data_IF_042664128397
#
_entry.id   IF_042664128397
#
_cell.length_a   1.000
_cell.length_b   1.000
_cell.length_c   1.000
_cell.angle_alpha   90.00
_cell.angle_beta   90.00
_cell.angle_gamma   90.00
#
_symmetry.space_group_name_H-M   'P 1'
#
loop_
_entity.id
_entity.type
_entity.pdbx_description
1 polymer ?
#
# COMPACT_ATOMS: atom_id res chain seq x y z
N UNK A 1 18.27 32.27 -13.95
CA UNK A 1 19.58 32.30 -13.20
C UNK A 1 20.06 31.18 -12.96
N UNK A 2 20.92 30.57 -13.45
CA UNK A 2 21.29 28.66 -13.09
C UNK A 2 22.45 28.98 -12.25
N UNK A 3 22.37 29.16 -10.90
CA UNK A 3 23.54 28.94 -10.52
C UNK A 3 24.76 27.60 -10.30
N UNK A 4 24.99 27.79 -11.36
CA UNK A 4 26.35 26.60 -11.18
C UNK A 4 27.27 26.71 -10.36
N UNK A 5 26.92 25.48 -9.10
CA UNK A 5 27.94 24.91 -8.55
C UNK A 5 29.67 25.24 -8.30
N UNK A 6 29.70 25.93 -8.08
CA UNK A 6 31.20 25.87 -8.42
C UNK A 6 31.98 24.24 -7.88
N UNK A 7 32.81 23.73 -8.88
CA UNK A 7 33.12 22.42 -8.89
C UNK A 7 34.09 22.65 -7.22
N UNK A 8 34.77 23.48 -6.65
CA UNK A 8 35.69 22.90 -4.87
C UNK A 8 34.53 23.01 -4.56
N UNK A 9 33.16 23.00 -3.94
CA UNK A 9 32.23 22.78 -3.21
C UNK A 9 32.14 21.03 -3.45
N UNK A 10 32.43 20.52 -4.36
CA UNK A 10 31.88 19.48 -4.57
C UNK A 10 33.55 18.48 -4.10
N UNK A 11 34.64 19.03 -4.18
CA UNK A 11 36.13 18.39 -4.27
C UNK A 11 36.28 18.58 -2.56
N UNK A 12 35.57 19.70 -1.46
CA UNK A 12 35.53 19.86 -0.36
C UNK A 12 34.61 18.65 0.34
N UNK A 13 33.90 18.40 -0.02
CA UNK A 13 32.68 17.42 0.41
C UNK A 13 33.17 16.24 0.47
N UNK A 14 34.31 16.27 -0.69
CA UNK A 14 34.71 14.39 -1.00
C UNK A 14 36.29 14.10 -0.08
N UNK A 15 37.11 15.88 0.30
CA UNK A 15 38.20 15.65 1.11
C UNK A 15 37.58 15.59 2.41
N UNK A 16 36.42 15.90 3.42
CA UNK A 16 36.21 15.73 4.67
C UNK A 16 35.72 14.29 4.91
N UNK A 17 37.17 13.53 5.40
CA UNK A 17 36.66 12.24 5.67
C UNK A 17 36.39 12.64 7.30
N UNK A 18 34.82 13.33 7.64
CA UNK A 18 34.35 13.65 8.98
C UNK A 18 33.32 12.46 8.87
N UNK A 19 33.86 11.40 9.28
CA UNK A 19 33.25 10.01 9.31
C UNK A 19 31.41 10.30 10.08
N UNK A 20 30.44 10.90 8.92
CA UNK A 20 29.48 11.49 8.90
C UNK A 20 28.98 9.79 8.68
N UNK A 21 28.82 8.50 9.81
CA UNK A 21 28.15 7.90 10.03
C UNK A 21 26.74 8.10 9.57
N UNK A 22 25.94 8.00 8.63
CA UNK A 22 24.40 7.88 8.26
C UNK A 22 23.54 6.93 8.97
N UNK A 23 23.12 7.35 10.38
CA UNK A 23 22.37 6.97 11.48
C UNK A 23 20.94 6.47 10.80
N UNK A 24 21.10 4.88 10.33
CA UNK A 24 19.91 4.47 9.86
C UNK A 24 18.56 4.21 10.95
N UNK A 25 19.13 4.41 12.09
CA UNK A 25 17.90 3.86 13.69
C UNK A 25 16.75 4.41 12.83
N UNK A 26 16.97 5.40 12.74
CA UNK A 26 15.27 6.05 12.54
C UNK A 26 14.12 4.86 11.14
N UNK A 27 15.53 4.77 10.04
CA UNK A 27 14.80 3.51 9.40
C UNK A 27 14.30 2.38 9.81
N UNK A 28 15.54 1.96 10.42
CA UNK A 28 15.34 0.58 11.44
C UNK A 28 14.22 0.42 12.15
N UNK A 29 13.71 1.27 13.12
CA UNK A 29 12.47 1.86 13.48
C UNK A 29 11.33 1.53 12.81
N UNK A 30 11.17 2.46 11.96
CA UNK A 30 9.97 2.42 10.70
C UNK A 30 9.81 0.83 9.95
N UNK A 31 10.98 0.42 9.81
CA UNK A 31 10.82 -0.92 8.81
C UNK A 31 10.49 -1.86 10.09
N UNK A 32 11.21 -1.72 11.52
CA UNK A 32 10.52 -2.92 12.40
C UNK A 32 9.36 -2.41 12.72
N UNK A 33 8.52 -1.04 12.98
CA UNK A 33 7.09 -0.77 12.95
C UNK A 33 6.34 -1.10 11.75
N UNK A 34 6.87 -1.35 10.67
CA UNK A 34 6.28 -1.88 9.37
C UNK A 34 5.91 -3.51 9.06
N UNK A 35 7.05 -3.66 9.82
CA UNK A 35 7.19 -5.31 9.86
C UNK A 35 6.62 -5.67 10.93
N UNK A 36 6.13 -5.64 11.90
CA UNK A 36 5.44 -5.35 13.09
C UNK A 36 3.61 -5.83 12.72
N UNK A 37 3.26 -4.35 12.23
CA UNK A 37 1.69 -4.21 11.81
C UNK A 37 1.85 -5.50 10.74
N UNK A 38 2.43 -5.72 9.71
CA UNK A 38 2.16 -6.98 8.96
C UNK A 38 1.82 -8.19 9.58
N UNK A 39 2.74 -8.33 10.53
CA UNK A 39 2.72 -9.71 11.53
C UNK A 39 1.32 -9.35 11.90
N UNK A 40 0.67 -8.45 12.76
CA UNK A 40 -0.56 -8.43 13.58
C UNK A 40 -1.45 -8.89 12.70
N UNK A 41 -1.77 -8.11 11.10
CA UNK A 41 -2.77 -8.06 10.06
C UNK A 41 -2.62 -9.81 9.73
N UNK A 42 -1.44 -10.32 9.91
CA UNK A 42 -1.38 -11.75 9.23
C UNK A 42 -2.43 -12.53 10.20
N UNK A 43 -1.85 -12.03 12.07
CA UNK A 43 -2.31 -12.94 13.35
C UNK A 43 -4.17 -12.60 13.44
N UNK A 44 -4.21 -11.48 12.70
CA UNK A 44 -5.42 -10.86 12.93
C UNK A 44 -6.98 -11.16 12.66
N UNK A 45 -6.31 -11.14 10.89
CA UNK A 45 -7.99 -11.48 9.92
C UNK A 45 -7.17 -12.59 8.95
N UNK A 46 -8.64 -13.08 8.62
CA UNK A 46 -8.54 -14.46 7.85
C UNK A 46 -8.25 -14.41 6.59
N UNK A 47 -8.47 -12.73 5.66
CA UNK A 47 -8.75 -12.81 4.24
C UNK A 47 -7.60 -11.53 3.95
N UNK A 48 -6.82 -11.68 4.87
CA UNK A 48 -5.80 -9.88 3.65
C UNK A 48 -5.38 -9.87 3.05
N UNK A 49 -5.12 -8.71 1.95
CA UNK A 49 -4.64 -9.16 0.96
C UNK A 49 -3.91 -7.22 0.99
N UNK A 50 -2.64 -7.30 0.19
CA UNK A 50 -1.43 -6.20 0.14
C UNK A 50 -1.83 -5.70 -1.37
N UNK A 51 -2.19 -4.78 -1.02
CA UNK A 51 -2.05 -3.60 -2.67
C UNK A 51 -0.93 -3.27 -3.17
N UNK A 52 -0.73 -4.02 -4.34
CA UNK A 52 0.52 -4.15 -4.88
C UNK A 52 0.30 -3.42 -6.54
N UNK A 53 0.54 -2.00 -6.76
CA UNK A 53 0.73 -1.69 -8.03
C UNK A 53 2.34 -1.65 -8.77
N UNK A 54 3.13 -1.78 -7.62
CA UNK A 54 4.71 -1.73 -8.05
C UNK A 54 4.76 -0.54 -8.54
N UNK A 55 4.19 0.70 -7.66
CA UNK A 55 4.84 2.10 -7.14
C UNK A 55 5.80 1.46 -6.03
N UNK A 56 6.44 2.89 -5.97
CA UNK A 56 7.66 3.12 -4.47
C UNK A 56 7.24 2.44 -3.41
N UNK A 57 5.99 3.25 -3.06
CA UNK A 57 5.06 2.50 -1.69
C UNK A 57 4.98 1.43 -1.73
N UNK A 58 4.46 0.89 -2.65
CA UNK A 58 4.08 -0.76 -2.76
C UNK A 58 5.51 -1.87 -2.38
N UNK A 59 6.16 -1.22 -3.24
CA UNK A 59 7.67 -1.95 -3.50
C UNK A 59 8.37 -1.74 -2.09
N UNK A 60 7.97 -0.74 -0.81
CA UNK A 60 8.73 -0.59 0.30
C UNK A 60 7.78 -2.08 1.25
N UNK A 61 6.74 -1.38 0.94
CA UNK A 61 5.92 -3.06 1.81
C UNK A 61 6.08 -4.16 1.48
N UNK A 62 6.03 -4.49 0.08
CA UNK A 62 6.79 -5.84 -0.74
C UNK A 62 7.62 -6.23 0.23
N UNK A 63 8.61 -5.53 0.21
CA UNK A 63 9.86 -5.52 0.65
C UNK A 63 9.98 -5.92 2.32
N UNK A 64 9.35 -5.05 2.85
CA UNK A 64 9.09 -5.32 4.45
C UNK A 64 7.84 -6.78 4.44
N UNK A 65 7.30 -7.22 3.51
CA UNK A 65 6.58 -8.20 4.29
C UNK A 65 7.86 -9.51 3.49
N UNK A 66 8.32 -9.16 2.69
CA UNK A 66 9.16 -10.43 2.43
C UNK A 66 10.09 -10.89 3.67
N UNK A 67 10.32 -9.30 4.31
CA UNK A 67 11.55 -9.43 5.41
C UNK A 67 10.54 -10.22 6.68
N UNK A 68 9.17 -9.68 6.78
CA UNK A 68 8.33 -10.37 7.77
C UNK A 68 7.85 -11.95 7.79
N UNK A 69 7.90 -12.48 6.89
CA UNK A 69 7.96 -13.65 6.35
C UNK A 69 8.78 -14.76 5.37
N UNK A 70 9.62 -13.91 5.05
CA UNK A 70 10.13 -14.52 3.52
C UNK A 70 9.57 -14.64 2.73
N UNK A 71 10.65 -15.00 1.61
CA UNK A 71 9.99 -15.56 0.02
C UNK A 71 9.14 -16.30 0.19
N UNK A 72 8.03 -16.80 -0.97
CA UNK A 72 7.30 -18.01 -0.78
C UNK A 72 6.21 -18.00 -0.42
N UNK A 73 6.29 -17.54 1.60
CA UNK A 73 5.55 -17.26 2.46
C UNK A 73 5.17 -16.20 3.25
N UNK A 74 4.96 -15.74 2.26
CA UNK A 74 3.49 -14.15 2.35
C UNK A 74 2.18 -15.12 2.45
N UNK A 75 1.49 -14.47 3.49
CA UNK A 75 0.41 -15.57 3.65
C UNK A 75 -0.65 -14.85 3.26
N UNK A 76 -0.52 -13.57 2.55
CA UNK A 76 -1.84 -12.90 1.66
C UNK A 76 -1.44 -13.32 0.33
N UNK A 77 -2.61 -12.71 -0.62
CA UNK A 77 -2.21 -12.46 -1.90
C UNK A 77 -2.16 -10.95 -2.63
N UNK A 78 -1.16 -10.77 -3.15
CA UNK A 78 -1.14 -9.61 -3.83
C UNK A 78 -2.26 -8.65 -4.54
N UNK A 79 -2.86 -7.65 -4.47
CA UNK A 79 -3.84 -7.25 -4.89
C UNK A 79 -3.65 -6.10 -5.76
N UNK A 80 -3.94 -6.01 -7.34
CA UNK A 80 -4.00 -4.90 -7.89
C UNK A 80 -4.95 -4.02 -8.67
N UNK A 81 -5.62 -2.84 -8.18
CA UNK A 81 -6.64 -2.38 -9.70
C UNK A 81 -6.14 -2.03 -10.49
N UNK A 82 -6.24 -2.59 -11.95
CA UNK A 82 -5.43 -1.92 -13.32
C UNK A 82 -6.52 -1.39 -14.06
N UNK A 83 -6.57 0.17 -13.91
CA UNK A 83 -6.90 1.36 -14.81
C UNK A 83 -6.70 0.28 -16.11
N UNK A 84 -5.78 0.15 -17.08
CA UNK A 84 -5.46 -0.42 -17.91
C UNK A 84 -4.73 1.02 -18.58
N UNK A 85 -4.17 1.66 -17.69
CA UNK A 85 -3.30 3.17 -18.17
C UNK A 85 -2.02 3.01 -17.45
N UNK A 86 -1.49 1.69 -17.29
CA UNK A 86 -0.40 1.96 -15.99
C UNK A 86 0.54 1.62 -17.18
N UNK A 87 2.30 1.78 -17.13
CA UNK A 87 2.85 2.12 -17.96
C UNK A 87 2.96 0.17 -17.70
N UNK A 88 3.56 -0.20 -19.53
CA UNK A 88 4.04 -1.58 -19.46
C UNK A 88 5.39 -2.27 -18.79
N UNK A 89 6.32 -1.69 -18.60
CA UNK A 89 7.54 -1.43 -17.91
C UNK A 89 6.54 -1.69 -16.11
N UNK A 90 6.32 -0.96 -15.99
CA UNK A 90 5.34 -0.89 -13.68
C UNK A 90 4.80 -2.07 -14.22
N UNK A 91 3.83 -2.41 -14.89
CA UNK A 91 3.30 -3.82 -14.78
C UNK A 91 3.89 -5.37 -14.74
N UNK A 92 4.80 -5.17 -16.09
CA UNK A 92 6.04 -6.16 -16.38
C UNK A 92 6.61 -6.22 -14.60
N UNK A 93 7.62 -5.36 -14.51
CA UNK A 93 8.01 -5.41 -13.28
C UNK A 93 7.72 -5.74 -11.90
N UNK A 94 6.05 -5.21 -11.69
CA UNK A 94 5.35 -5.76 -11.07
C UNK A 94 5.21 -7.42 -10.76
N UNK A 95 4.32 -7.74 -12.10
CA UNK A 95 4.51 -9.26 -12.05
C UNK A 95 5.66 -10.52 -12.23
N UNK A 96 6.68 -9.62 -12.32
CA UNK A 96 8.38 -10.09 -12.19
C UNK A 96 8.43 -10.83 -10.70
N UNK A 97 8.25 -9.14 -10.20
CA UNK A 97 8.56 -9.45 -8.72
C UNK A 97 7.55 -10.52 -8.27
N UNK A 98 6.28 -10.64 -8.46
CA UNK A 98 5.33 -11.09 -7.58
C UNK A 98 6.02 -12.32 -7.93
N UNK A 99 6.36 -13.24 -9.10
CA UNK A 99 6.42 -14.33 -9.29
C UNK A 99 7.94 -14.80 -8.85
N UNK A 100 8.78 -13.99 -9.07
CA UNK A 100 10.08 -14.15 -8.16
C UNK A 100 10.07 -14.43 -6.60
N UNK A 101 9.23 -13.16 -6.30
CA UNK A 101 8.46 -14.06 -4.49
C UNK A 101 8.03 -15.54 -4.28
N UNK A 102 7.05 -16.30 -5.33
CA UNK A 102 6.16 -16.89 -5.67
C UNK A 102 4.88 -16.33 -5.03
N UNK A 103 4.62 -15.12 -5.02
CA UNK A 103 3.44 -14.91 -4.05
C UNK A 103 2.35 -14.60 -5.44
N UNK A 104 0.96 -14.60 -5.07
CA UNK A 104 -0.12 -15.04 -5.69
C UNK A 104 -0.45 -13.80 -6.12
N UNK A 105 -1.12 -12.95 -7.12
CA UNK A 105 -1.01 -11.64 -7.92
C UNK A 105 -2.34 -11.95 -8.53
N UNK A 106 -3.08 -10.97 -7.63
CA UNK A 106 -4.82 -10.96 -7.97
C UNK A 106 -4.55 -10.04 -8.69
N UNK A 107 -4.78 -9.60 -9.98
CA UNK A 107 -5.57 -8.28 -10.80
C UNK A 107 -6.96 -8.09 -11.21
N UNK A 108 -7.71 -7.05 -11.03
CA UNK A 108 -8.97 -6.52 -11.65
C UNK A 108 -8.50 -5.44 -12.28
N UNK A 109 -9.16 -5.58 -13.28
CA UNK A 109 -9.70 -4.30 -14.53
C UNK A 109 -10.93 -3.62 -14.03
N UNK A 110 -10.32 -2.22 -14.09
CA UNK A 110 -12.02 -1.23 -14.28
C UNK A 110 -12.38 -1.25 -15.58
N UNK A 111 -11.79 -1.90 -17.10
CA UNK A 111 -12.27 -2.34 -18.11
C UNK A 111 -13.16 -3.57 -17.80
N UNK A 112 -13.03 -4.21 -16.94
CA UNK A 112 -14.03 -5.33 -16.72
C UNK A 112 -15.20 -5.11 -15.95
N UNK A 113 -15.04 -4.11 -15.05
CA UNK A 113 -16.49 -3.10 -14.19
C UNK A 113 -16.57 -2.46 -15.38
N UNK A 114 -16.47 -1.63 -15.95
CA UNK A 114 -16.83 -0.97 -17.47
C UNK A 114 -17.48 -1.90 -18.03
N UNK A 115 -17.36 -3.15 -18.44
CA UNK A 115 -18.44 -4.44 -19.29
C UNK A 115 -19.10 -4.64 -18.19
N UNK A 116 -19.07 -4.83 -17.17
CA UNK A 116 -20.18 -5.50 -16.32
C UNK A 116 -21.43 -3.97 -16.17
N UNK A 117 -20.96 -2.77 -16.48
CA UNK A 117 -22.06 -1.69 -16.04
C UNK A 117 -22.07 -0.97 -14.45
N UNK A 118 -20.93 -1.78 -13.80
CA UNK A 118 -20.42 -0.96 -12.67
C UNK A 118 -20.03 0.32 -12.54
N UNK A 119 -19.28 0.76 -13.64
CA UNK A 119 -18.11 1.79 -13.89
C UNK A 119 -18.66 1.93 -15.27
N UNK A 120 -19.24 3.69 -15.57
CA UNK A 120 -19.36 4.11 -16.72
C UNK A 120 -18.58 5.63 -16.46
N UNK A 121 -17.91 6.07 -17.48
CA UNK A 121 -17.31 6.78 -17.97
C UNK A 121 -18.61 7.47 -18.23
N UNK A 122 -18.40 8.98 -17.81
CA UNK A 122 -18.88 10.17 -18.28
C UNK A 122 -18.83 10.55 -19.85
N UNK A 123 -17.06 10.48 -20.12
CA UNK A 123 -16.89 10.94 -21.62
C UNK A 123 -15.64 10.03 -21.37
N UNK A 124 -15.31 9.62 -23.56
CA UNK A 124 -14.10 8.81 -23.55
C UNK A 124 -12.80 9.19 -22.98
N UNK A 125 -12.49 9.83 -22.81
CA UNK A 125 -11.13 10.45 -22.09
C UNK A 125 -11.00 10.95 -20.68
N UNK A 126 -12.21 10.71 -19.82
CA UNK A 126 -12.31 10.61 -18.60
C UNK A 126 -11.26 9.47 -17.93
N UNK A 127 -10.73 10.23 -16.82
CA UNK A 127 -9.39 9.37 -15.66
C UNK A 127 -10.28 8.06 -15.09
N UNK A 128 -9.47 7.26 -15.18
CA UNK A 128 -10.26 5.48 -14.75
C UNK A 128 -9.98 5.85 -13.25
N UNK A 129 -8.67 6.33 -12.82
CA UNK A 129 -8.47 6.54 -11.27
C UNK A 129 -9.11 6.49 -9.99
N UNK A 130 -10.38 7.60 -10.22
CA UNK A 130 -11.89 7.93 -9.38
C UNK A 130 -12.52 6.62 -9.74
N UNK A 131 -12.32 5.25 -10.28
CA UNK A 131 -13.17 4.52 -10.48
C UNK A 131 -12.53 3.19 -10.03
N UNK A 132 -11.46 3.15 -9.81
CA UNK A 132 -10.32 2.30 -9.08
C UNK A 132 -11.49 1.77 -7.54
N UNK A 133 -12.15 2.79 -6.82
CA UNK A 133 -12.78 2.47 -5.85
C UNK A 133 -13.71 1.69 -6.12
N UNK A 134 -14.50 1.52 -6.63
CA UNK A 134 -15.48 0.79 -7.65
C UNK A 134 -15.02 -0.72 -7.45
N UNK A 135 -14.15 -0.80 -8.40
CA UNK A 135 -13.40 -2.16 -8.76
C UNK A 135 -12.89 -2.69 -7.44
N UNK A 136 -12.36 -1.73 -6.85
CA UNK A 136 -11.65 -2.62 -5.42
C UNK A 136 -12.64 -3.16 -4.63
N UNK A 137 -13.93 -1.96 -4.63
CA UNK A 137 -14.93 -2.96 -3.64
C UNK A 137 -15.57 -3.80 -4.53
N UNK A 138 -15.78 -4.52 -5.87
CA UNK A 138 -16.31 -5.52 -6.36
C UNK A 138 -15.08 -7.11 -5.78
N UNK A 139 -14.06 -6.37 -5.62
CA UNK A 139 -12.99 -7.28 -5.74
C UNK A 139 -12.94 -7.79 -3.68
N UNK A 140 -13.12 -7.21 -3.22
CA UNK A 140 -13.38 -6.88 -1.79
C UNK A 140 -14.54 -7.99 -1.74
N UNK A 141 -15.79 -7.81 -2.01
CA UNK A 141 -16.90 -8.98 -2.28
C UNK A 141 -16.74 -10.23 -2.97
N UNK A 142 -16.13 -10.25 -4.19
CA UNK A 142 -15.62 -11.14 -4.43
C UNK A 142 -14.90 -12.12 -3.84
N UNK A 143 -13.76 -11.80 -2.95
CA UNK A 143 -12.81 -12.52 -2.74
C UNK A 143 -12.96 -12.42 -0.76
N UNK A 144 -14.08 -11.63 -0.46
CA UNK A 144 -14.45 -11.31 0.97
C UNK A 144 -12.90 -11.31 1.50
N UNK A 145 -11.99 -10.24 0.76
CA UNK A 145 -10.99 -9.45 2.12
C UNK A 145 -12.07 -8.83 3.39
N UNK A 146 -10.97 -9.18 4.34
CA UNK A 146 -11.51 -8.41 5.30
C UNK A 146 -10.52 -7.55 5.57
N UNK A 147 -9.15 -7.60 5.56
CA UNK A 147 -8.27 -6.29 5.43
C UNK A 147 -7.31 -6.01 4.33
N UNK A 148 -7.54 -4.75 4.16
CA UNK A 148 -6.37 -4.24 2.66
C UNK A 148 -5.08 -3.56 3.53
N UNK A 149 -3.98 -4.23 3.18
CA UNK A 149 -2.99 -2.98 3.25
C UNK A 149 -2.48 -2.29 2.09
N UNK A 150 -2.44 -0.93 2.65
CA UNK A 150 -2.24 0.23 1.50
C UNK A 150 -0.71 0.85 1.66
N UNK A 151 -0.23 1.09 0.76
CA UNK A 151 0.80 2.10 0.99
C UNK A 151 0.88 3.65 1.49
N UNK A 152 -0.52 4.08 1.40
CA UNK A 152 -1.35 5.54 1.60
C UNK A 152 0.03 6.09 3.29
N UNK A 153 0.81 7.33 2.57
CA UNK A 153 1.48 7.53 3.56
C UNK A 153 0.43 9.17 4.65
N UNK A 154 0.78 9.22 5.67
CA UNK A 154 0.25 10.37 6.71
C UNK A 154 0.68 12.04 6.21
N UNK A 155 1.90 12.02 5.47
CA UNK A 155 2.58 13.04 4.74
C UNK A 155 2.15 13.37 3.47
N UNK A 156 1.82 12.61 2.44
CA UNK A 156 0.81 12.62 1.16
C UNK A 156 0.16 13.71 0.67
N UNK A 157 -1.09 13.76 1.80
CA UNK A 157 -2.39 14.92 1.89
C UNK A 157 -2.27 15.50 3.02
N UNK A 158 -2.79 16.51 2.83
CA UNK A 158 -3.36 17.47 4.57
C UNK A 158 -4.47 16.36 4.95
N UNK A 159 -5.32 15.72 3.89
CA UNK A 159 -6.53 14.93 4.96
C UNK A 159 -5.97 13.95 5.50
N UNK A 160 -4.92 13.02 5.04
CA UNK A 160 -4.33 11.90 6.08
C UNK A 160 -3.76 12.11 7.26
N UNK A 161 -3.73 13.68 7.15
CA UNK A 161 -2.73 13.83 9.06
C UNK A 161 -3.66 12.97 9.83
N UNK A 162 -4.81 13.18 9.86
CA UNK A 162 -5.75 12.13 11.27
C UNK A 162 -6.02 10.45 10.70
N UNK A 163 -5.19 10.09 9.96
CA UNK A 163 -5.37 8.71 9.11
C UNK A 163 -4.63 7.72 10.51
N UNK A 164 -5.80 6.42 10.39
CA UNK A 164 -5.23 5.45 11.64
C UNK A 164 -4.84 4.87 10.82
N UNK A 165 -3.78 4.02 11.73
CA UNK A 165 -2.98 2.76 11.28
C UNK A 165 -4.18 1.83 10.47
N UNK A 166 -5.20 1.20 11.39
CA UNK A 166 -6.31 0.57 11.26
C UNK A 166 -7.16 1.30 10.78
N UNK A 167 -7.45 1.49 9.44
CA UNK A 167 -9.22 2.39 9.20
C UNK A 167 -9.97 1.34 9.26
N UNK A 168 -11.35 1.57 9.95
CA UNK A 168 -12.59 0.65 9.71
C UNK A 168 -13.09 0.87 8.81
N UNK A 169 -13.88 0.40 8.06
CA UNK A 169 -14.93 0.22 6.37
C UNK A 169 -16.07 -0.79 6.89
N UNK A 170 -16.97 0.19 7.50
CA UNK A 170 -18.88 -0.36 7.25
C UNK A 170 -18.57 -1.69 5.75
N UNK A 171 -20.07 -2.66 5.85
CA UNK A 171 -20.20 -3.51 4.74
C UNK A 171 -20.50 -2.86 3.62
N UNK A 172 -20.31 -1.70 3.10
CA UNK A 172 -20.64 -1.14 2.22
C UNK A 172 -19.48 -0.39 1.69
N UNK A 173 -18.25 -0.39 2.33
CA UNK A 173 -16.86 0.45 2.10
C UNK A 173 -16.71 1.77 2.89
N UNK A 174 -17.97 2.03 3.60
CA UNK A 174 -17.79 3.49 3.72
C UNK A 174 -17.16 4.01 5.55
N UNK A 175 -16.50 5.12 5.49
CA UNK A 175 -15.68 5.17 6.52
C UNK A 175 -16.73 6.35 7.78
N UNK A 176 -16.46 5.60 8.94
CA UNK A 176 -17.47 6.35 10.26
C UNK A 176 -16.58 7.05 11.36
N UNK A 177 -16.66 8.10 11.38
CA UNK A 177 -15.47 8.65 12.23
C UNK A 177 -15.59 8.03 13.60
N UNK A 178 -16.82 7.98 14.15
CA UNK A 178 -17.34 7.19 15.27
C UNK A 178 -17.12 5.70 15.35
N UNK A 179 -16.68 5.24 14.41
CA UNK A 179 -16.28 3.01 14.14
C UNK A 179 -14.71 3.46 14.13
N UNK A 180 -14.04 4.47 14.06
CA UNK A 180 -12.94 4.31 14.31
C UNK A 180 -12.13 4.07 16.04
N UNK A 181 -11.05 3.29 16.00
CA UNK A 181 -10.49 2.93 17.36
C UNK A 181 -9.47 3.47 17.64
N UNK A 182 -8.96 3.85 18.91
CA UNK A 182 -8.02 4.56 19.12
C UNK A 182 -7.11 3.39 19.24
N UNK A 183 -6.12 3.78 18.88
CA UNK A 183 -4.60 3.09 18.27
C UNK A 183 -3.65 3.30 19.97
N UNK A 184 -3.40 2.87 20.98
CA UNK A 184 -2.64 3.15 21.89
C UNK A 184 -1.28 2.21 21.85
N UNK A 185 -0.23 2.93 21.98
CA UNK A 185 1.02 1.71 21.73
C UNK A 185 0.75 1.06 20.59
N UNK A 186 1.41 -0.05 20.72
CA UNK A 186 1.35 -1.11 19.33
C UNK A 186 -0.03 -2.02 19.88
N UNK A 187 -0.98 -1.72 20.19
CA UNK A 187 -2.03 -2.58 20.50
C UNK A 187 -3.04 -1.86 19.71
N UNK A 188 -3.61 -2.79 18.55
CA UNK A 188 -4.86 -2.41 17.70
C UNK A 188 -5.91 -3.45 18.34
N UNK A 189 -7.06 -2.67 17.86
CA UNK A 189 -8.85 -3.28 18.10
C UNK A 189 -8.83 -3.73 16.65
N UNK A 190 -8.65 -5.34 16.38
CA UNK A 190 -8.83 -5.89 14.86
C UNK A 190 -10.21 -6.67 14.68
N UNK A 191 -10.93 -6.36 15.73
CA UNK A 191 -12.67 -7.10 15.31
C UNK A 191 -13.12 -6.87 14.83
N UNK A 192 -13.61 -7.58 14.17
CA UNK A 192 -15.19 -7.49 13.02
C UNK A 192 -16.26 -7.80 13.25
N UNK A 193 -17.17 -7.11 12.52
CA UNK A 193 -17.90 -7.69 12.05
C UNK A 193 -18.60 -8.59 10.79
N UNK A 194 -19.73 -8.87 10.55
CA UNK A 194 -19.59 -9.81 8.95
C UNK A 194 -19.88 -8.35 7.70
N UNK A 195 -18.88 -8.81 7.05
CA UNK A 195 -19.16 -7.85 5.89
C UNK A 195 -17.69 -7.14 5.95
N UNK A 196 -17.61 -6.39 7.24
CA UNK A 196 -16.80 -5.22 7.62
C UNK A 196 -15.49 -5.26 7.14
N UNK A 197 -14.62 -4.42 6.98
CA UNK A 197 -13.36 -4.85 6.88
C UNK A 197 -12.20 -3.78 6.68
N UNK A 198 -10.77 -3.74 7.38
CA UNK A 198 -10.03 -2.63 7.38
C UNK A 198 -9.62 -2.08 6.34
N UNK A 199 -9.04 -0.98 6.47
CA UNK A 199 -7.65 -0.67 5.25
C UNK A 199 -6.29 -0.26 6.39
N UNK A 200 -5.43 -1.25 6.01
CA UNK A 200 -4.17 -1.04 6.84
C UNK A 200 -3.17 -0.04 6.10
N UNK A 201 -2.76 0.38 6.82
CA UNK A 201 -1.29 1.72 6.61
C UNK A 201 0.08 1.65 6.70
N UNK A 202 0.69 0.65 6.79
CA UNK A 202 1.99 0.35 7.54
C UNK A 202 3.09 1.32 7.68
N UNK A 203 2.73 2.34 6.80
CA UNK A 203 3.90 3.70 6.70
C UNK A 203 2.97 4.89 6.35
#
# INVERSE_FOLDING_TARGET
MNARTEPQVIESALTLDAGHHLSNTHLDALEEETIFILREVAGAFERPALLFSGGKDSLVMLKCAEKAFGAGRIPYPLLMIDTGHNFPEVTEFRDRRARELGAELIVRSVEDSMKRGSVRLAHPGESRNAHQSVTLLEAIEEFRFDALIGGARRDEEKARAKERIFSHRDAFGQWQPKAQRPELWTLFNTRLQPGEHFRVFPI
#
